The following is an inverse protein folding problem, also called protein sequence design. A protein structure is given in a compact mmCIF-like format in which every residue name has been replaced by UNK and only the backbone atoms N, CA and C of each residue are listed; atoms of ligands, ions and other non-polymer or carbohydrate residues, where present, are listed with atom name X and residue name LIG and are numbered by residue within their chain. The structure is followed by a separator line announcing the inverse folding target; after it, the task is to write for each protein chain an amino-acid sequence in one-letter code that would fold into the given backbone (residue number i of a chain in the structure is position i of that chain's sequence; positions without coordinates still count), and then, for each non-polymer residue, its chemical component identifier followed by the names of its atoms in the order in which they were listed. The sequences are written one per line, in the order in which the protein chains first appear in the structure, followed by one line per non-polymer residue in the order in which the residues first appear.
data_IF_291879736219
#
_entry.id   IF_291879736219
#
_cell.length_a   1.000
_cell.length_b   1.000
_cell.length_c   1.000
_cell.angle_alpha   90.00
_cell.angle_beta   90.00
_cell.angle_gamma   90.00
#
_symmetry.space_group_name_H-M   'P 1'
#
loop_
_entity.id
_entity.type
_entity.pdbx_description
1 polymer ?
#
# COMPACT_ATOMS: atom_id res chain seq x y z
N UNK A 1 -15.26 18.39 5.04
CA UNK A 1 -14.25 18.61 4.24
C UNK A 1 -13.29 18.00 5.47
N UNK A 2 -12.43 17.45 5.58
CA UNK A 2 -11.13 17.27 6.88
C UNK A 2 -9.36 17.19 6.10
N UNK A 3 -9.19 18.12 5.77
CA UNK A 3 -8.06 18.44 5.61
C UNK A 3 -7.14 17.97 6.24
N UNK A 4 -7.08 17.79 7.88
CA UNK A 4 -5.93 17.28 8.83
C UNK A 4 -6.10 15.76 8.73
N UNK A 5 -7.25 15.13 8.52
CA UNK A 5 -7.36 13.91 7.88
C UNK A 5 -6.21 13.67 6.63
N UNK A 6 -6.66 14.57 5.65
CA UNK A 6 -5.50 14.43 4.50
C UNK A 6 -3.86 14.75 4.90
N UNK A 7 -3.88 15.39 6.06
CA UNK A 7 -2.55 15.66 6.46
C UNK A 7 -1.68 14.86 7.28
N UNK A 8 -2.66 14.33 8.23
CA UNK A 8 -2.33 13.04 8.84
C UNK A 8 -2.04 11.37 8.08
N UNK A 9 -2.67 11.55 7.05
CA UNK A 9 -1.98 10.31 5.64
C UNK A 9 -1.02 10.60 5.13
N UNK A 10 -0.79 11.62 4.45
CA UNK A 10 0.79 11.98 4.03
C UNK A 10 1.68 11.80 5.03
N UNK A 11 1.62 12.42 6.12
CA UNK A 11 2.61 12.01 7.18
C UNK A 11 2.88 10.22 7.05
N UNK A 12 1.64 9.71 7.50
CA UNK A 12 1.92 8.24 7.51
C UNK A 12 2.46 7.66 5.87
N UNK A 13 2.53 8.35 5.00
CA UNK A 13 3.09 8.19 3.51
C UNK A 13 4.20 8.06 3.61
N UNK A 14 4.95 9.23 3.92
CA UNK A 14 6.23 9.86 4.43
C UNK A 14 7.10 8.83 5.23
N UNK A 15 6.45 8.31 6.46
CA UNK A 15 7.02 7.05 7.19
C UNK A 15 7.10 5.55 6.68
N UNK A 16 6.38 5.43 5.46
CA UNK A 16 6.05 4.08 4.89
C UNK A 16 7.15 4.50 3.81
N UNK A 17 6.83 5.83 2.90
CA UNK A 17 7.97 5.73 1.74
C UNK A 17 9.58 5.49 2.29
N UNK A 18 10.12 6.40 3.45
CA UNK A 18 11.27 6.86 3.88
C UNK A 18 11.76 5.92 4.86
N UNK A 19 11.20 5.62 5.66
CA UNK A 19 11.98 4.49 6.82
C UNK A 19 11.23 3.43 7.16
N UNK A 20 10.28 3.13 6.53
CA UNK A 20 9.68 1.36 6.21
C UNK A 20 11.02 0.56 5.72
N UNK A 21 11.34 -0.91 6.25
CA UNK A 21 11.83 -1.38 5.62
C UNK A 21 11.16 -2.81 5.02
N UNK A 22 11.49 -2.32 3.32
CA UNK A 22 9.68 -3.39 2.54
C UNK A 22 11.44 -4.78 1.85
N UNK A 23 10.94 -5.75 1.83
CA UNK A 23 11.79 -7.03 1.96
C UNK A 23 10.62 -7.83 0.61
N UNK A 24 11.59 -8.10 -0.33
CA UNK A 24 10.64 -8.60 -1.59
C UNK A 24 11.39 -10.13 -1.91
N UNK A 25 9.51 -10.91 -2.18
CA UNK A 25 9.96 -12.22 -2.03
C UNK A 25 9.26 -12.29 -3.55
N UNK A 26 9.25 -13.10 -4.82
CA UNK A 26 9.06 -13.24 -5.70
C UNK A 26 7.85 -14.36 -5.07
N UNK A 27 7.21 -14.25 -6.06
CA UNK A 27 5.51 -15.65 -5.73
C UNK A 27 5.38 -15.68 -7.14
N UNK A 28 3.94 -16.89 -7.12
CA UNK A 28 3.79 -16.60 -8.31
C UNK A 28 2.71 -15.95 -8.88
N UNK A 29 2.64 -15.49 -9.55
CA UNK A 29 1.93 -14.60 -10.46
C UNK A 29 2.29 -12.95 -9.99
N UNK A 30 3.26 -13.11 -8.87
CA UNK A 30 3.28 -11.35 -8.49
C UNK A 30 4.60 -11.70 -7.51
N UNK A 31 3.92 -10.55 -6.90
CA UNK A 31 5.69 -10.48 -5.20
C UNK A 31 4.93 -10.26 -4.18
N UNK A 32 5.63 -10.93 -2.69
CA UNK A 32 5.26 -10.25 -2.00
C UNK A 32 6.10 -9.35 -0.64
N UNK A 33 5.62 -8.80 0.09
CA UNK A 33 6.68 -7.73 0.37
C UNK A 33 6.04 -7.86 2.07
N UNK A 34 7.46 -8.04 3.32
CA UNK A 34 7.32 -7.99 4.35
C UNK A 34 7.88 -6.70 4.87
N UNK A 35 6.93 -5.91 5.18
CA UNK A 35 6.65 -4.25 5.30
C UNK A 35 7.16 -4.27 6.80
N UNK A 36 8.20 -3.52 7.30
CA UNK A 36 8.39 -3.94 9.19
C UNK A 36 9.04 -2.30 9.12
N UNK A 37 9.02 -1.78 10.30
CA UNK A 37 9.43 -0.60 11.14
C UNK A 37 9.38 -0.73 12.42
N UNK A 38 9.82 0.47 13.31
CA UNK A 38 9.60 0.39 14.81
C UNK A 38 8.91 1.95 14.90
N UNK A 39 8.53 1.95 16.36
CA UNK A 39 7.56 2.99 16.74
C UNK A 39 6.31 3.92 15.55
N UNK A 40 6.88 5.02 15.33
CA UNK A 40 6.10 6.03 14.40
C UNK A 40 5.63 5.15 13.04
N UNK A 41 6.57 4.46 12.42
CA UNK A 41 6.48 3.92 11.13
C UNK A 41 5.83 2.67 11.25
N UNK A 42 6.01 1.81 12.43
CA UNK A 42 4.94 0.63 12.67
C UNK A 42 3.81 0.89 12.39
N UNK A 43 3.31 1.98 13.50
CA UNK A 43 2.21 2.53 13.23
C UNK A 43 1.25 3.07 11.83
N UNK A 44 2.64 3.83 10.77
CA UNK A 44 1.75 4.09 9.63
C UNK A 44 1.58 2.83 8.72
N UNK A 45 2.84 1.48 8.83
CA UNK A 45 2.81 0.47 8.00
C UNK A 45 1.16 -0.15 8.59
N UNK A 46 0.68 -0.07 9.85
CA UNK A 46 -0.34 -0.89 9.91
C UNK A 46 -1.90 -0.33 9.15
N UNK A 47 -1.54 1.23 9.23
CA UNK A 47 -2.47 1.77 8.53
C UNK A 47 -2.18 2.21 6.92
N UNK A 48 -1.35 2.29 6.29
CA UNK A 48 -1.51 2.74 5.07
C UNK A 48 -1.57 1.35 4.65
N UNK A 49 -0.82 0.19 4.73
CA UNK A 49 -0.53 -0.98 3.75
C UNK A 49 -1.61 -1.55 3.70
N UNK A 50 -2.79 -2.06 4.71
CA UNK A 50 -4.13 -2.39 4.36
C UNK A 50 -4.70 -1.39 3.48
N UNK A 51 -4.80 -0.33 3.84
CA UNK A 51 -6.19 0.55 3.26
C UNK A 51 -5.61 1.02 1.60
N UNK A 52 -4.55 0.65 1.52
CA UNK A 52 -3.76 1.23 -0.09
C UNK A 52 -4.11 -0.19 -0.43
N UNK A 53 -3.56 -1.62 0.27
CA UNK A 53 -4.03 -2.78 -0.35
C UNK A 53 -5.18 -3.20 -0.98
N UNK A 54 -6.38 -2.66 -0.53
CA UNK A 54 -7.90 -2.14 -0.59
C UNK A 54 -8.32 -1.60 -1.53
N UNK A 55 -8.19 -0.27 -1.58
CA UNK A 55 -7.90 0.58 -2.71
C UNK A 55 -7.51 0.03 -4.15
N UNK A 56 -6.68 -1.02 -3.97
CA UNK A 56 -5.71 -1.48 -5.02
C UNK A 56 -6.72 -2.87 -5.85
N UNK A 57 -7.02 -3.30 -5.03
CA UNK A 57 -7.74 -5.06 -4.91
C UNK A 57 -8.51 -5.02 -6.09
N UNK A 58 -8.51 -6.11 -7.11
CA UNK A 58 -9.14 -5.64 -8.46
C UNK A 58 -8.94 -4.99 -9.44
N UNK A 59 -8.11 -3.88 -8.89
CA UNK A 59 -7.63 -3.26 -10.27
C UNK A 59 -6.82 -3.46 -10.77
N UNK A 60 -6.86 -3.40 -12.16
CA UNK A 60 -6.01 -3.94 -13.35
C UNK A 60 -5.81 -5.77 -13.24
N UNK A 61 -6.81 -6.29 -12.86
CA UNK A 61 -6.99 -7.59 -12.84
C UNK A 61 -6.38 -8.33 -11.52
N UNK A 62 -5.50 -7.62 -10.62
CA UNK A 62 -4.72 -8.05 -9.55
C UNK A 62 -5.75 -8.67 -8.30
N UNK A 63 -4.43 -9.49 -7.47
CA UNK A 63 -5.31 -10.04 -5.98
C UNK A 63 -4.46 -9.36 -5.18
N UNK A 64 -4.67 -8.67 -4.41
CA UNK A 64 -4.09 -8.14 -3.18
C UNK A 64 -4.57 -8.38 -2.00
N UNK A 65 -3.61 -8.50 -1.21
CA UNK A 65 -3.88 -9.09 0.48
C UNK A 65 -2.56 -8.48 1.10
N UNK A 66 -3.41 -7.89 2.54
CA UNK A 66 -2.16 -7.34 3.82
C UNK A 66 -2.32 -8.41 4.62
N UNK A 67 -1.33 -8.95 5.39
CA UNK A 67 -1.86 -9.37 6.74
C UNK A 67 -0.60 -9.28 7.61
N UNK A 68 -1.63 -8.91 9.23
CA UNK A 68 -0.41 -8.51 9.99
C UNK A 68 0.82 -9.53 10.27
N UNK A 69 1.53 -8.86 10.66
CA UNK A 69 2.72 -9.70 11.05
C UNK A 69 3.52 -8.92 12.17
N UNK A 70 4.38 -9.71 12.93
CA UNK A 70 4.91 -9.51 14.36
C UNK A 70 5.10 -7.92 14.50
N UNK A 71 6.31 -7.78 13.59
CA UNK A 71 6.75 -6.41 13.47
C UNK A 71 6.21 -5.66 11.83
N UNK A 72 4.86 -5.90 11.31
CA UNK A 72 4.76 -5.27 10.40
C UNK A 72 3.42 -5.65 9.66
N UNK A 73 3.28 -5.34 8.19
CA UNK A 73 2.58 -6.08 7.58
C UNK A 73 2.88 -6.74 6.54
N UNK A 74 2.57 -8.21 5.83
CA UNK A 74 2.57 -8.81 4.94
C UNK A 74 1.79 -8.70 3.66
N UNK A 75 2.60 -8.01 2.60
CA UNK A 75 1.30 -7.32 1.30
C UNK A 75 1.95 -8.24 0.01
N UNK A 76 0.83 -8.99 -0.23
CA UNK A 76 0.96 -9.79 -1.59
C UNK A 76 0.60 -9.02 -2.40
N UNK A 77 0.96 -8.92 -3.32
CA UNK A 77 0.28 -8.51 -5.05
C UNK A 77 0.55 -9.78 -6.09
N UNK A 78 -0.85 -10.42 -6.61
CA UNK A 78 -0.54 -11.41 -8.07
C UNK A 78 -1.67 -11.11 -8.94
N UNK A 79 -1.58 -11.34 -9.97
CA UNK A 79 -2.17 -11.49 -11.08
C UNK A 79 -2.20 -12.79 -12.14
N UNK A 80 -3.14 -12.78 -12.75
CA UNK A 80 -3.19 -14.06 -13.73
C UNK A 80 -2.31 -13.58 -15.17
N UNK A 81 -2.63 -12.52 -15.47
CA UNK A 81 -2.13 -12.04 -17.01
C UNK A 81 -0.43 -11.69 -16.43
N UNK A 82 0.03 -12.73 -17.45
CA UNK A 82 1.80 -12.48 -17.45
C UNK A 82 2.67 -11.19 -17.70
N UNK A 83 1.92 -10.03 -18.18
CA UNK A 83 1.94 -8.57 -18.21
C UNK A 83 1.92 -8.26 -17.09
N UNK A 84 0.89 -7.95 -16.83
CA UNK A 84 0.65 -7.74 -15.04
C UNK A 84 2.05 -8.19 -13.91
N UNK A 85 2.09 -9.46 -13.53
CA UNK A 85 3.03 -9.69 -13.32
C UNK A 85 4.42 -9.05 -13.37
N UNK A 86 4.83 -9.27 -14.94
CA UNK A 86 5.79 -8.46 -14.60
C UNK A 86 5.69 -6.97 -14.69
N UNK A 87 4.64 -6.30 -14.44
CA UNK A 87 4.55 -4.99 -13.78
C UNK A 87 4.47 -4.86 -12.31
N UNK A 88 3.80 -5.52 -11.65
CA UNK A 88 3.91 -5.68 -10.37
C UNK A 88 5.51 -6.06 -9.63
N UNK A 89 6.02 -6.76 -10.38
CA UNK A 89 7.52 -6.90 -9.82
C UNK A 89 8.09 -5.71 -10.21
N UNK A 90 8.20 -5.30 -11.00
CA UNK A 90 8.65 -4.23 -11.87
C UNK A 90 8.46 -2.82 -10.43
N UNK A 91 7.70 -2.72 -9.79
CA UNK A 91 6.99 -1.47 -9.80
C UNK A 91 7.50 -1.72 -7.99
N UNK A 92 7.99 -2.71 -7.59
CA UNK A 92 8.27 -2.89 -6.21
C UNK A 92 7.21 -2.43 -5.01
N UNK A 93 7.67 -2.98 -3.82
CA UNK A 93 6.62 -2.08 -2.83
C UNK A 93 6.21 -0.50 -2.88
N UNK A 94 7.25 0.17 -3.33
CA UNK A 94 6.92 1.89 -2.67
C UNK A 94 6.39 2.15 -4.68
N UNK A 95 6.48 1.60 -5.58
CA UNK A 95 5.22 1.78 -6.89
C UNK A 95 4.21 1.28 -6.80
N UNK A 96 4.25 -0.05 -6.03
CA UNK A 96 2.68 -0.55 -5.44
C UNK A 96 1.76 0.46 -4.66
N UNK A 97 2.37 1.03 -3.54
CA UNK A 97 2.26 1.60 -2.87
C UNK A 97 1.71 3.33 -3.24
N UNK A 98 2.65 3.34 -4.44
CA UNK A 98 1.85 4.88 -4.91
C UNK A 98 1.17 4.71 -6.14
N UNK A 99 1.04 3.21 -6.50
CA UNK A 99 0.03 2.86 -7.79
C UNK A 99 -1.60 3.39 -7.73
N UNK A 100 -1.88 3.99 -8.70
CA UNK A 100 -3.64 3.99 -8.67
C UNK A 100 -4.05 5.53 -9.43
N UNK A 101 -4.77 5.49 -10.40
CA UNK A 101 -5.57 6.78 -10.62
C UNK A 101 -6.43 7.51 -9.58
N UNK A 102 -6.72 6.93 -8.45
CA UNK A 102 -7.49 6.93 -7.32
C UNK A 102 -6.27 7.95 -6.16
N UNK A 103 -5.28 7.91 -6.39
CA UNK A 103 -4.30 8.79 -5.30
C UNK A 103 -5.06 10.04 -5.48
N UNK A 104 -5.26 10.74 -6.33
CA UNK A 104 -6.10 12.25 -6.52
C UNK A 104 -7.35 12.11 -6.32
N UNK A 105 -8.08 10.96 -6.44
CA UNK A 105 -9.54 10.52 -6.20
C UNK A 105 -9.70 10.23 -4.42
N UNK A 106 -8.43 9.73 -3.63
CA UNK A 106 -8.73 8.92 -2.55
C UNK A 106 -8.19 10.15 -1.99
N UNK A 107 -7.14 11.15 -1.99
CA UNK A 107 -6.91 12.52 -1.46
C UNK A 107 -8.03 13.69 -1.73
N UNK A 108 -8.48 13.40 -2.40
CA UNK A 108 -10.02 13.95 -2.17
C UNK A 108 -10.83 13.77 -1.56
N UNK A 109 -11.62 12.62 -1.81
CA UNK A 109 -12.37 11.95 -0.52
C UNK A 109 -12.00 12.01 0.59
N UNK A 110 -10.61 11.46 1.17
CA UNK A 110 -10.19 12.14 2.06
C UNK A 110 -10.63 13.51 2.70
N UNK A 111 -9.86 14.36 2.02
CA UNK A 111 -10.26 15.73 1.91
C UNK A 111 -11.90 16.30 2.14
N UNK A 112 -12.49 15.22 1.79
CA UNK A 112 -14.03 15.85 1.66
C UNK A 112 -14.75 15.15 3.29
N UNK A 113 -13.77 13.82 3.53
CA UNK A 113 -14.51 13.50 5.19
C UNK A 113 -14.95 11.92 4.31
N UNK A 114 -14.77 11.54 3.02
CA UNK A 114 -15.68 10.35 3.01
C UNK A 114 -15.24 9.03 3.08
N UNK A 115 -13.93 9.03 3.39
CA UNK A 115 -12.93 7.99 3.78
C UNK A 115 -12.81 7.67 5.00
N UNK A 116 -13.57 6.78 6.02
CA UNK A 116 -13.41 6.11 7.22
C UNK A 116 -11.86 5.62 7.40
N UNK A 117 -11.59 5.29 8.20
CA UNK A 117 -10.31 4.28 8.82
C UNK A 117 -10.80 3.59 10.06
#
# INVERSE_FOLDING_TARGET
MDIEALRHHLVDMNEVTLNAKAVATLVDGGASYTVTGDGRTLEAIRRMVPAHAHEIDGVSGWTVKAEPVATGIALTVTALDPKQTAHIRRLGFIGIMAQGGHHQMHHLAMARGEVRH
#
